data_IF_607973375019
#
_entry.id   IF_607973375019
#
_cell.length_a   1.000
_cell.length_b   1.000
_cell.length_c   1.000
_cell.angle_alpha   90.00
_cell.angle_beta   90.00
_cell.angle_gamma   90.00
#
_symmetry.space_group_name_H-M   'P 1'
#
loop_
_entity.id
_entity.type
_entity.pdbx_description
1 polymer ?
#
# COMPACT_ATOMS: atom_id res chain seq x y z
N UNK A 1 6.55 -11.98 32.48
CA UNK A 1 8.23 -11.47 31.91
C UNK A 1 9.21 -12.24 30.77
N UNK A 2 8.95 -13.05 30.09
CA UNK A 2 9.92 -14.01 29.61
C UNK A 2 11.17 -13.27 29.10
N UNK A 3 12.41 -13.56 30.07
CA UNK A 3 13.52 -12.78 29.82
C UNK A 3 14.29 -13.08 28.46
N UNK A 4 14.45 -12.99 27.29
CA UNK A 4 14.99 -13.59 26.24
C UNK A 4 16.33 -12.92 26.66
N UNK A 5 17.77 -13.08 26.14
CA UNK A 5 18.87 -12.32 26.09
C UNK A 5 18.90 -12.03 24.74
N UNK A 6 18.18 -10.21 24.65
CA UNK A 6 18.00 -9.55 23.59
C UNK A 6 19.48 -9.39 23.56
N UNK A 7 19.72 -9.53 21.73
CA UNK A 7 20.91 -8.53 21.29
C UNK A 7 20.53 -7.51 21.38
N UNK A 8 21.85 -6.56 21.32
CA UNK A 8 21.96 -5.07 21.29
C UNK A 8 22.17 -4.83 19.61
N UNK A 9 21.22 -3.44 19.44
CA UNK A 9 21.73 -2.78 18.15
C UNK A 9 22.74 -2.21 17.99
N UNK A 10 23.99 -2.56 17.55
CA UNK A 10 25.08 -1.82 17.22
C UNK A 10 25.08 -0.72 16.56
N UNK A 11 23.96 -0.53 15.91
CA UNK A 11 23.67 0.90 15.47
C UNK A 11 23.27 2.07 16.17
N UNK A 12 22.13 1.36 17.25
CA UNK A 12 21.65 2.68 18.21
C UNK A 12 21.58 2.00 19.71
N UNK A 13 21.80 0.87 19.85
CA UNK A 13 21.91 0.53 21.29
C UNK A 13 20.71 -0.27 21.95
N UNK A 14 19.56 -0.20 21.15
CA UNK A 14 18.20 -0.67 21.51
C UNK A 14 18.43 -2.21 21.83
N UNK A 15 17.21 -2.72 23.01
CA UNK A 15 17.80 -4.05 23.16
C UNK A 15 16.79 -4.75 21.45
N UNK A 16 16.99 -5.70 21.39
CA UNK A 16 15.86 -6.92 19.98
C UNK A 16 16.08 -7.72 20.15
N UNK A 17 14.55 -8.29 19.89
CA UNK A 17 14.43 -9.74 20.16
C UNK A 17 15.53 -10.71 19.43
N UNK A 18 16.00 -12.10 19.15
CA UNK A 18 16.60 -12.71 18.52
C UNK A 18 15.52 -13.45 17.30
N UNK A 19 14.56 -13.08 17.41
CA UNK A 19 14.12 -13.36 15.83
C UNK A 19 14.02 -12.32 14.74
N UNK A 20 14.82 -10.83 15.00
CA UNK A 20 14.55 -9.69 14.37
C UNK A 20 15.69 -9.67 13.30
N UNK A 21 15.94 -9.35 12.00
CA UNK A 21 16.27 -9.21 10.82
C UNK A 21 16.79 -7.72 10.69
N UNK A 22 15.91 -6.88 11.75
CA UNK A 22 16.26 -5.16 11.89
C UNK A 22 15.68 -4.62 13.20
N UNK A 23 16.74 -3.78 13.18
CA UNK A 23 16.34 -3.21 14.57
C UNK A 23 15.06 -2.40 13.95
N UNK A 24 14.53 -2.78 15.33
CA UNK A 24 13.19 -2.08 15.74
C UNK A 24 12.62 -0.49 15.57
N UNK A 25 14.32 0.05 16.16
CA UNK A 25 14.09 1.07 16.66
C UNK A 25 14.70 2.47 15.50
N UNK A 26 15.81 1.60 15.42
CA UNK A 26 16.63 2.64 13.99
C UNK A 26 16.80 1.96 12.53
N UNK A 27 16.07 0.37 12.29
CA UNK A 27 16.24 0.17 11.20
C UNK A 27 17.33 -0.90 10.93
N UNK A 28 18.31 -0.53 11.50
CA UNK A 28 19.91 -1.60 11.00
C UNK A 28 19.44 -2.67 10.90
N UNK A 29 20.41 -3.56 9.98
CA UNK A 29 20.20 -5.09 9.97
C UNK A 29 20.91 -5.16 11.10
N UNK A 30 20.38 -6.36 11.60
CA UNK A 30 21.22 -7.35 12.41
C UNK A 30 21.47 -8.03 12.04
N UNK A 31 23.28 -8.31 12.50
CA UNK A 31 24.25 -9.44 11.73
C UNK A 31 23.67 -9.98 12.50
N UNK A 32 23.06 -11.82 12.09
CA UNK A 32 22.87 -12.63 12.75
C UNK A 32 24.14 -13.60 12.09
N UNK A 33 25.47 -13.06 12.71
CA UNK A 33 26.20 -14.36 12.74
C UNK A 33 25.96 -15.73 13.22
N UNK A 34 25.71 -16.72 12.86
CA UNK A 34 26.20 -18.15 13.61
C UNK A 34 27.69 -18.06 13.44
N UNK A 35 28.04 -18.06 14.57
CA UNK A 35 29.35 -18.59 14.98
C UNK A 35 30.23 -19.65 14.09
N UNK A 36 30.55 -20.29 12.74
CA UNK A 36 31.00 -21.16 12.32
C UNK A 36 32.29 -21.40 13.56
N UNK A 37 32.33 -22.50 14.20
CA UNK A 37 33.43 -23.27 14.49
C UNK A 37 34.57 -23.18 13.50
N UNK A 38 35.86 -22.85 14.06
CA UNK A 38 36.92 -22.38 13.46
C UNK A 38 38.08 -23.30 12.74
N UNK A 39 37.53 -24.15 12.23
CA UNK A 39 38.24 -25.27 11.06
C UNK A 39 36.97 -25.69 9.97
N UNK A 40 36.50 -24.84 9.40
CA UNK A 40 36.07 -24.98 8.04
C UNK A 40 37.16 -25.07 6.30
N UNK A 41 37.52 -26.19 5.84
CA UNK A 41 38.25 -26.08 4.60
C UNK A 41 36.96 -25.97 3.74
N UNK A 42 36.99 -24.80 2.42
CA UNK A 42 36.18 -24.58 1.61
C UNK A 42 35.18 -25.39 1.01
N UNK A 43 33.69 -25.65 1.98
CA UNK A 43 33.05 -26.39 1.02
C UNK A 43 32.91 -26.13 -0.55
N UNK A 44 32.43 -27.03 -1.50
CA UNK A 44 32.20 -26.75 -2.64
C UNK A 44 30.52 -25.91 -2.50
N UNK A 45 30.11 -25.27 -3.29
CA UNK A 45 28.83 -24.37 -3.12
C UNK A 45 27.75 -24.77 -3.07
N UNK A 46 27.22 -25.03 -1.68
CA UNK A 46 26.38 -25.33 -1.33
C UNK A 46 25.02 -25.19 -1.79
N UNK A 47 23.82 -26.35 -2.49
CA UNK A 47 22.51 -26.01 -2.65
C UNK A 47 22.18 -25.26 -1.58
N UNK A 48 21.70 -23.73 -2.14
CA UNK A 48 21.18 -23.16 -0.94
C UNK A 48 19.99 -23.90 0.05
N UNK A 49 20.08 -23.50 1.39
CA UNK A 49 19.27 -23.92 2.31
C UNK A 49 17.95 -23.61 1.69
N UNK A 50 16.47 -24.38 2.12
CA UNK A 50 15.41 -24.09 2.25
C UNK A 50 15.06 -22.96 2.48
N UNK A 51 15.78 -22.43 3.49
CA UNK A 51 15.49 -20.90 4.37
C UNK A 51 16.17 -19.56 3.57
N UNK A 52 17.22 -19.85 2.65
CA UNK A 52 17.90 -18.92 2.14
C UNK A 52 17.21 -18.83 0.85
N UNK A 53 16.63 -19.88 -0.06
CA UNK A 53 15.96 -20.01 -1.20
C UNK A 53 14.38 -19.44 -0.71
N UNK A 54 14.08 -19.68 0.32
CA UNK A 54 12.81 -19.11 0.64
C UNK A 54 13.14 -17.37 0.69
N UNK A 55 13.93 -17.29 1.62
CA UNK A 55 14.56 -15.51 1.87
C UNK A 55 14.45 -14.95 0.31
N UNK A 56 14.96 -15.64 -0.77
CA UNK A 56 15.16 -15.05 -2.31
C UNK A 56 13.64 -14.97 -2.84
N UNK A 57 12.49 -15.86 -2.37
CA UNK A 57 11.87 -15.82 -3.08
C UNK A 57 10.37 -14.94 -2.28
N UNK A 58 11.04 -14.77 -1.19
CA UNK A 58 10.06 -13.34 -0.31
C UNK A 58 10.21 -12.26 -1.01
N UNK A 59 11.31 -11.62 -1.02
CA UNK A 59 11.88 -10.25 -1.07
C UNK A 59 11.14 -10.11 -2.68
N UNK A 60 11.00 -10.93 -4.10
CA UNK A 60 10.22 -10.83 -4.58
C UNK A 60 9.15 -10.35 -4.58
N UNK A 61 8.09 -11.23 -4.19
CA UNK A 61 6.61 -11.13 -3.55
C UNK A 61 6.25 -9.69 -3.44
N UNK A 62 6.79 -9.28 -1.89
CA UNK A 62 6.64 -8.00 -1.43
C UNK A 62 6.80 -6.68 -2.72
N UNK A 63 8.16 -6.87 -3.61
CA UNK A 63 8.80 -5.94 -4.37
C UNK A 63 7.39 -6.22 -6.02
N UNK A 64 6.97 -7.48 -6.22
CA UNK A 64 6.12 -7.67 -7.18
C UNK A 64 4.85 -6.62 -6.93
N UNK A 65 4.29 -7.26 -5.28
CA UNK A 65 3.36 -6.19 -4.54
C UNK A 65 3.51 -4.87 -4.59
N UNK A 66 4.49 -4.17 -4.36
CA UNK A 66 4.70 -2.86 -4.25
C UNK A 66 4.01 -2.28 -5.71
N UNK A 67 5.30 -3.04 -6.77
CA UNK A 67 5.09 -2.23 -7.92
C UNK A 67 3.41 -2.64 -9.11
N UNK A 68 2.69 -3.98 -8.53
CA UNK A 68 1.60 -3.98 -9.29
C UNK A 68 1.13 -2.96 -8.15
N UNK A 69 1.00 -2.36 -6.80
CA UNK A 69 0.33 -1.49 -6.23
C UNK A 69 0.22 0.02 -7.15
N UNK A 70 1.89 0.17 -7.32
CA UNK A 70 2.24 1.58 -8.07
C UNK A 70 1.63 1.62 -9.68
N UNK A 71 1.35 0.57 -9.92
CA UNK A 71 0.71 0.29 -11.26
C UNK A 71 -0.89 0.48 -11.37
N UNK A 72 -1.55 0.08 -10.39
CA UNK A 72 -2.50 0.69 -9.62
C UNK A 72 -2.88 1.82 -9.37
N UNK A 73 -2.35 2.73 -8.98
CA UNK A 73 -2.76 3.90 -8.89
C UNK A 73 -2.87 4.55 -10.44
N UNK A 74 -1.82 4.08 -11.41
CA UNK A 74 -1.67 4.96 -12.63
C UNK A 74 -3.21 4.24 -13.24
N UNK A 75 -3.95 2.88 -12.65
CA UNK A 75 -5.22 2.79 -13.19
C UNK A 75 -6.61 2.70 -12.61
N UNK A 76 -6.57 3.62 -11.22
CA UNK A 76 -7.27 4.06 -10.83
C UNK A 76 -7.17 5.49 -10.47
N UNK A 77 -6.48 6.16 -11.73
CA UNK A 77 -7.04 7.58 -12.08
C UNK A 77 -7.36 7.76 -13.72
N UNK A 78 -7.68 6.37 -14.24
CA UNK A 78 -8.27 6.23 -15.74
C UNK A 78 -9.86 6.08 -15.03
N UNK A 79 -10.62 6.69 -15.84
CA UNK A 79 -12.32 6.31 -15.49
C UNK A 79 -12.71 5.49 -16.78
N UNK A 80 -13.29 4.45 -15.88
CA UNK A 80 -13.31 2.85 -16.61
C UNK A 80 -12.25 2.07 -16.38
N UNK A 81 -11.40 2.38 -15.89
CA UNK A 81 -10.10 1.45 -15.41
C UNK A 81 -10.23 1.09 -13.71
N UNK A 82 -10.95 2.18 -13.03
CA UNK A 82 -10.89 2.00 -11.69
C UNK A 82 -11.57 0.67 -11.31
N UNK A 83 -11.72 -0.20 -11.72
CA UNK A 83 -12.21 -1.76 -11.09
C UNK A 83 -11.39 -2.48 -11.15
N UNK A 84 -10.35 -2.13 -12.26
CA UNK A 84 -8.99 -3.25 -12.43
C UNK A 84 -7.93 -2.55 -11.78
N UNK A 85 -8.39 -1.49 -11.28
CA UNK A 85 -6.85 -0.55 -10.45
C UNK A 85 -7.12 -1.15 -9.04
N UNK A 86 -8.27 -1.20 -8.80
CA UNK A 86 -8.94 -1.75 -7.54
C UNK A 86 -8.54 -3.41 -7.12
N UNK A 87 -8.84 -4.09 -8.33
CA UNK A 87 -8.50 -5.74 -8.13
C UNK A 87 -6.99 -5.55 -7.87
N UNK A 88 -6.00 -4.73 -9.18
CA UNK A 88 -4.79 -5.17 -9.15
C UNK A 88 -4.00 -4.47 -7.40
N UNK A 89 -5.00 -3.57 -6.57
CA UNK A 89 -4.75 -2.93 -5.66
C UNK A 89 -4.69 -3.74 -4.35
N UNK A 90 -5.64 -4.67 -4.56
CA UNK A 90 -5.96 -5.81 -3.72
C UNK A 90 -5.32 -6.90 -4.18
N UNK A 91 -5.02 -7.48 -4.53
CA UNK A 91 -3.65 -8.49 -5.10
C UNK A 91 -2.14 -7.88 -4.27
N UNK A 92 -1.92 -6.55 -4.72
CA UNK A 92 -0.73 -6.09 -4.57
C UNK A 92 -0.70 -5.92 -2.99
N UNK A 93 -1.75 -5.39 -2.47
CA UNK A 93 -1.64 -5.60 -0.64
C UNK A 93 -1.87 -7.12 -0.23
N UNK A 94 -2.01 -8.04 -1.04
CA UNK A 94 -2.54 -9.40 -0.86
C UNK A 94 -1.13 -10.43 -0.74
N UNK A 95 -0.43 -10.05 -2.07
CA UNK A 95 1.26 -10.39 -2.06
C UNK A 95 2.11 -9.79 -0.92
N UNK A 96 2.01 -8.30 -0.38
CA UNK A 96 2.73 -8.02 0.64
C UNK A 96 2.27 -8.64 1.94
N UNK A 97 1.10 -9.23 2.01
CA UNK A 97 0.40 -9.44 3.37
C UNK A 97 0.94 -10.73 3.81
N UNK A 98 0.65 -11.50 2.51
CA UNK A 98 1.14 -12.55 2.67
C UNK A 98 3.15 -12.84 2.61
N UNK A 99 3.68 -11.65 2.57
CA UNK A 99 5.01 -11.84 2.46
C UNK A 99 5.63 -10.82 4.26
N UNK A 100 4.84 -11.05 4.52
CA UNK A 100 4.87 -10.29 5.85
C UNK A 100 6.03 -11.22 6.81
N UNK A 101 7.16 -11.04 6.33
CA UNK A 101 8.52 -11.36 7.65
C UNK A 101 8.59 -10.10 8.91
N UNK A 102 8.37 -11.11 9.98
CA UNK A 102 8.19 -9.83 11.21
C UNK A 102 9.48 -9.39 11.20
N UNK A 103 9.66 -7.71 10.63
CA UNK A 103 10.60 -7.29 10.74
C UNK A 103 10.73 -6.26 11.78
N UNK A 104 9.41 -6.25 12.91
CA UNK A 104 9.02 -5.44 13.74
C UNK A 104 7.82 -5.97 14.21
N UNK A 105 7.52 -5.89 15.27
CA UNK A 105 6.07 -6.49 16.05
C UNK A 105 5.12 -4.67 15.41
N UNK A 106 5.83 -3.55 15.45
CA UNK A 106 4.82 -2.50 14.80
C UNK A 106 4.84 -2.84 13.19
N UNK A 107 5.28 -3.09 12.44
CA UNK A 107 5.65 -3.18 11.25
C UNK A 107 4.70 -4.74 10.88
N UNK A 108 4.03 -5.60 11.57
CA UNK A 108 3.35 -6.40 11.75
C UNK A 108 2.36 -6.13 11.82
N UNK A 109 1.55 -5.17 12.70
CA UNK A 109 0.35 -5.15 12.98
C UNK A 109 -0.29 -4.03 11.91
N UNK A 110 1.03 -2.97 11.41
CA UNK A 110 0.70 -1.61 10.50
C UNK A 110 0.47 -2.20 9.06
N UNK A 111 1.49 -3.73 8.97
CA UNK A 111 0.50 -4.02 7.34
C UNK A 111 -1.10 -5.21 7.60
N UNK A 112 -0.49 -5.96 8.54
CA UNK A 112 -2.43 -6.75 9.20
C UNK A 112 -3.72 -5.28 9.17
N UNK A 113 -3.14 -4.22 9.63
CA UNK A 113 -4.20 -3.23 10.07
C UNK A 113 -4.53 -2.84 8.38
N UNK A 114 -3.23 -2.47 7.27
CA UNK A 114 -3.45 -1.83 6.52
C UNK A 114 -4.57 -3.08 5.24
N UNK A 115 -4.39 -4.17 5.17
CA UNK A 115 -5.25 -5.23 4.69
C UNK A 115 -6.30 -5.44 5.14
N UNK A 116 -6.74 -5.14 6.58
CA UNK A 116 -7.83 -5.12 6.92
C UNK A 116 -8.97 -3.97 6.66
N UNK A 117 -8.04 -2.70 6.72
CA UNK A 117 -8.54 -1.06 6.09
C UNK A 117 -8.98 -1.49 5.10
N UNK A 118 -8.11 -2.18 4.19
CA UNK A 118 -8.57 -2.11 2.34
C UNK A 118 -9.52 -2.81 1.72
N UNK A 119 -10.07 -3.99 2.94
CA UNK A 119 -11.14 -4.94 2.74
C UNK A 119 -12.03 -4.18 3.50
N UNK A 120 -11.95 -3.41 4.22
CA UNK A 120 -13.35 -2.40 4.89
C UNK A 120 -13.58 -1.38 4.15
N UNK A 121 -12.83 -0.87 3.61
CA UNK A 121 -12.98 -0.06 2.80
C UNK A 121 -14.04 -0.13 1.13
N UNK A 122 -13.35 -1.26 0.80
CA UNK A 122 -13.99 -2.32 -0.30
C UNK A 122 -15.25 -2.49 -0.01
N UNK A 123 -15.70 -3.29 0.96
CA UNK A 123 -17.07 -3.50 1.22
C UNK A 123 -17.87 -2.61 1.90
N UNK A 124 -17.30 -1.26 2.18
CA UNK A 124 -17.74 0.07 2.49
C UNK A 124 -18.51 0.60 0.92
N UNK A 125 -17.60 0.55 -0.35
CA UNK A 125 -17.39 1.24 -1.70
C UNK A 125 -18.62 -0.33 -2.16
N UNK A 126 -18.60 -1.41 -2.28
CA UNK A 126 -19.94 -2.20 -2.77
C UNK A 126 -21.11 -1.91 -2.10
N UNK A 127 -20.99 -1.42 -0.99
CA UNK A 127 -22.42 -1.47 -0.42
C UNK A 127 -23.00 0.22 -0.59
N UNK A 128 -22.15 0.88 -0.68
CA UNK A 128 -22.63 2.15 -1.46
C UNK A 128 -22.96 2.43 -2.86
N UNK A 129 -21.77 1.27 -3.71
CA UNK A 129 -22.91 1.14 -4.86
C UNK A 129 -23.85 1.07 -5.04
N UNK A 130 -24.27 -0.46 -4.49
CA UNK A 130 -25.35 -1.46 -4.63
C UNK A 130 -26.82 -1.12 -4.33
N UNK A 131 -26.26 0.55 -3.01
CA UNK A 131 -27.26 1.10 -2.70
C UNK A 131 -27.64 2.50 -3.75
N UNK A 132 -26.82 2.80 -4.08
CA UNK A 132 -26.88 4.23 -5.23
C UNK A 132 -27.50 3.24 -6.44
N UNK A 133 -27.23 1.78 -7.05
CA UNK A 133 -27.52 1.03 -7.98
C UNK A 133 -29.29 0.99 -7.96
N UNK A 134 -29.62 0.53 -6.73
CA UNK A 134 -30.90 0.17 -5.54
C UNK A 134 -31.68 1.26 -6.22
N UNK A 135 -31.49 2.47 -5.42
CA UNK A 135 -31.83 4.02 -5.79
C UNK A 135 -32.22 4.31 -7.43
N UNK A 136 -31.74 4.32 -7.97
CA UNK A 136 -31.48 4.35 -9.44
C UNK A 136 -32.07 3.22 -10.54
N UNK A 137 -32.54 2.10 -10.15
CA UNK A 137 -33.23 0.90 -10.81
C UNK A 137 -34.74 1.48 -9.74
N UNK A 138 -35.13 1.74 -8.80
CA UNK A 138 -36.10 2.27 -8.24
C UNK A 138 -36.48 3.59 -9.06
N UNK A 139 -35.63 4.49 -9.43
CA UNK A 139 -36.45 5.76 -10.43
C UNK A 139 -36.75 5.10 -11.70
N UNK A 140 -35.91 4.30 -12.20
CA UNK A 140 -36.09 3.80 -13.64
C UNK A 140 -37.47 3.12 -13.68
N UNK A 141 -37.82 2.10 -12.52
CA UNK A 141 -39.24 1.70 -12.54
C UNK A 141 -40.35 2.55 -12.39
N UNK A 142 -40.44 3.33 -11.84
CA UNK A 142 -41.26 4.74 -11.47
C UNK A 142 -41.09 5.62 -13.35
N UNK A 143 -40.68 5.53 -13.58
CA UNK A 143 -40.32 6.60 -14.74
C UNK A 143 -39.57 7.82 -14.27
N UNK A 144 -39.04 8.00 -13.19
CA UNK A 144 -38.47 9.47 -12.83
C UNK A 144 -37.64 10.13 -13.28
N UNK A 145 -37.35 11.50 -13.75
CA UNK A 145 -36.43 12.02 -14.01
C UNK A 145 -35.04 11.91 -13.29
N UNK A 146 -33.45 12.18 -13.63
CA UNK A 146 -32.71 12.36 -12.83
C UNK A 146 -32.57 13.27 -11.79
N UNK A 147 -33.52 14.23 -11.88
CA UNK A 147 -33.47 15.06 -10.62
C UNK A 147 -34.30 14.37 -9.08
N UNK A 148 -34.96 13.75 -9.83
CA UNK A 148 -34.83 12.31 -8.28
C UNK A 148 -34.24 11.90 -7.59
N UNK A 149 -32.85 11.28 -8.58
CA UNK A 149 -32.04 10.84 -8.02
C UNK A 149 -31.07 12.08 -7.44
N UNK A 150 -30.88 13.32 -7.66
CA UNK A 150 -30.16 14.15 -6.86
C UNK A 150 -29.71 13.68 -5.19
N UNK A 151 -30.88 13.51 -4.66
CA UNK A 151 -30.23 13.43 -2.93
C UNK A 151 -29.30 12.13 -3.15
N UNK A 152 -29.32 11.01 -3.55
CA UNK A 152 -28.81 9.92 -3.50
C UNK A 152 -27.48 10.07 -4.36
N UNK A 153 -27.47 10.47 -5.04
CA UNK A 153 -26.25 11.32 -5.40
C UNK A 153 -25.13 12.30 -5.20
N UNK A 154 -25.72 12.90 -4.06
CA UNK A 154 -25.21 13.85 -3.29
C UNK A 154 -24.55 12.75 -2.17
N UNK A 155 -25.70 11.85 -1.23
CA UNK A 155 -24.98 11.36 -0.21
C UNK A 155 -24.10 10.36 -1.04
N UNK A 156 -23.67 9.71 -2.16
CA UNK A 156 -23.04 8.82 -2.78
C UNK A 156 -21.43 9.63 -2.60
N UNK A 157 -21.89 10.61 -2.97
CA UNK A 157 -20.40 11.67 -3.45
C UNK A 157 -19.96 11.69 -2.18
N UNK A 158 -20.49 12.08 -0.74
CA UNK A 158 -20.14 12.40 0.37
C UNK A 158 -19.73 11.05 0.92
N UNK A 159 -20.35 10.23 0.75
CA UNK A 159 -20.39 8.62 1.49
C UNK A 159 -19.14 7.94 1.22
N UNK A 160 -18.80 7.99 -0.42
CA UNK A 160 -18.01 7.42 -0.52
C UNK A 160 -16.22 8.34 -0.41
N UNK A 161 -16.44 8.96 -0.13
CA UNK A 161 -15.27 9.93 0.45
C UNK A 161 -14.82 9.01 1.47
N UNK A 162 -15.25 8.39 2.80
CA UNK A 162 -15.35 7.78 3.78
C UNK A 162 -14.13 6.66 3.67
N UNK A 163 -14.86 5.43 2.80
CA UNK A 163 -13.94 4.70 2.24
C UNK A 163 -12.49 5.09 1.83
N UNK A 164 -12.65 6.31 0.50
CA UNK A 164 -11.35 6.59 0.26
C UNK A 164 -10.46 7.08 1.24
N UNK A 165 -10.67 7.52 2.12
CA UNK A 165 -9.44 7.83 3.23
C UNK A 165 -9.62 6.99 3.69
N UNK A 166 -10.17 6.22 3.93
CA UNK A 166 -9.46 4.46 4.48
C UNK A 166 -8.34 3.68 3.56
N UNK A 167 -8.76 4.05 2.47
CA UNK A 167 -7.78 3.12 1.39
C UNK A 167 -6.54 4.28 1.34
N UNK A 168 -6.30 5.30 1.67
CA UNK A 168 -5.25 6.76 1.89
C UNK A 168 -4.42 6.04 3.02
N UNK A 169 -5.28 6.09 3.88
CA UNK A 169 -4.73 5.16 5.68
C UNK A 169 -3.85 4.22 4.88
N UNK A 170 -4.63 3.01 4.66
CA UNK A 170 -4.26 2.02 4.77
C UNK A 170 -2.84 2.00 3.47
N UNK A 171 -2.65 2.55 2.89
CA UNK A 171 -1.63 2.53 1.93
C UNK A 171 -0.37 3.00 2.79
N UNK A 172 -0.59 4.55 3.45
CA UNK A 172 0.15 4.99 4.00
C UNK A 172 0.49 3.89 5.12
N UNK A 173 -0.17 3.41 5.72
CA UNK A 173 0.62 2.04 6.70
C UNK A 173 1.44 1.11 5.98
N UNK A 174 1.43 1.10 4.59
CA UNK A 174 1.87 -0.24 3.97
C UNK A 174 3.21 -0.19 4.04
N UNK A 175 3.43 1.59 3.19
CA UNK A 175 5.08 1.98 2.97
C UNK A 175 5.71 2.69 3.81
N UNK A 176 5.06 3.04 5.41
CA UNK A 176 5.69 3.76 6.56
C UNK A 176 7.49 3.29 6.88
N UNK A 177 7.19 1.76 6.47
CA UNK A 177 7.73 1.00 7.28
C UNK A 177 8.81 0.20 6.46
N UNK A 178 8.90 0.86 4.96
CA UNK A 178 9.56 0.28 3.90
C UNK A 178 10.75 1.54 3.06
N UNK A 179 10.22 2.84 3.98
CA UNK A 179 11.08 3.93 3.57
C UNK A 179 12.18 4.07 4.70
N UNK A 180 13.07 4.90 3.93
CA UNK A 180 14.41 4.79 4.57
C UNK A 180 13.67 6.22 5.52
N UNK A 181 14.56 6.40 6.80
CA UNK A 181 14.47 6.97 8.05
C UNK A 181 14.53 8.90 7.87
N UNK A 182 15.09 8.56 6.36
CA UNK A 182 15.15 10.60 5.69
C UNK A 182 13.92 10.38 4.97
N UNK A 183 13.10 9.84 4.47
CA UNK A 183 12.19 9.95 3.50
C UNK A 183 11.00 9.71 3.98
N UNK A 184 10.75 9.16 5.51
CA UNK A 184 9.28 9.14 6.35
C UNK A 184 8.50 10.08 6.67
N UNK A 185 9.57 11.36 6.24
CA UNK A 185 8.82 12.95 5.78
C UNK A 185 8.01 13.01 4.98
N UNK A 186 8.49 12.46 4.08
CA UNK A 186 7.71 12.67 2.37
C UNK A 186 6.23 11.84 2.71
N UNK A 187 6.43 10.92 3.99
CA UNK A 187 5.07 9.94 3.41
C UNK A 187 3.92 11.14 4.31
N UNK A 188 4.37 11.39 5.74
CA UNK A 188 3.17 12.56 5.81
C UNK A 188 2.57 13.86 4.89
N UNK A 189 3.72 13.81 4.14
CA UNK A 189 3.44 14.94 3.00
C UNK A 189 2.44 14.21 2.48
N UNK A 190 3.03 13.66 1.79
CA UNK A 190 2.06 12.32 0.74
C UNK A 190 0.62 11.85 1.24
N UNK A 191 0.21 11.70 2.40
CA UNK A 191 -0.63 11.05 2.99
C UNK A 191 -1.44 12.45 3.31
N UNK A 192 -0.97 13.58 3.66
CA UNK A 192 -2.05 14.63 3.58
C UNK A 192 -2.41 15.35 2.72
N UNK A 193 -1.41 15.24 1.65
CA UNK A 193 -1.89 15.97 0.02
C UNK A 193 -2.51 15.41 -0.41
N UNK A 194 -3.06 13.69 -0.52
CA UNK A 194 -3.61 12.76 -1.08
C UNK A 194 -5.28 12.95 -0.41
N UNK A 195 -5.05 13.24 0.86
CA UNK A 195 -6.56 13.24 2.00
C UNK A 195 -7.03 14.43 1.62
N UNK A 196 -6.08 16.14 1.30
CA UNK A 196 -6.54 17.17 0.70
C UNK A 196 -7.41 16.81 -0.48
N UNK A 197 -6.50 16.48 -1.47
CA UNK A 197 -6.59 16.42 -3.07
C UNK A 197 -8.29 15.52 -2.99
N UNK A 198 -8.59 14.45 -2.21
CA UNK A 198 -9.70 13.66 -2.26
C UNK A 198 -11.09 14.43 -1.34
N UNK A 199 -10.91 15.63 -0.66
CA UNK A 199 -11.73 16.37 0.01
C UNK A 199 -11.96 17.25 -1.22
N UNK A 200 -10.89 18.31 -1.70
CA UNK A 200 -11.05 18.78 -2.58
C UNK A 200 -11.30 18.22 -4.15
N UNK A 201 -11.64 17.00 -4.49
CA UNK A 201 -12.43 16.28 -5.56
C UNK A 201 -13.70 16.29 -4.84
N UNK A 202 -14.02 15.62 -3.92
CA UNK A 202 -15.43 15.60 -3.29
C UNK A 202 -16.31 16.79 -3.11
N UNK A 203 -15.60 17.88 -2.65
CA UNK A 203 -16.26 19.44 -3.08
C UNK A 203 -16.19 19.72 -4.84
N UNK A 204 -15.17 19.34 -5.66
CA UNK A 204 -15.90 19.80 -6.63
C UNK A 204 -16.78 18.70 -7.52
N UNK A 205 -17.04 17.46 -7.23
CA UNK A 205 -17.76 16.66 -7.57
C UNK A 205 -19.10 16.99 -6.82
N UNK A 206 -19.65 17.68 -5.53
CA UNK A 206 -20.62 17.90 -4.99
C UNK A 206 -20.81 19.28 -6.01
N UNK A 207 -20.39 20.50 -5.82
CA UNK A 207 -20.67 21.22 -6.80
C UNK A 207 -21.25 21.17 -8.31
N UNK A 208 -20.60 20.32 -8.55
CA UNK A 208 -21.13 19.58 -10.50
C UNK A 208 -22.49 19.04 -9.97
N UNK A 209 -22.54 18.53 -9.36
CA UNK A 209 -24.22 17.88 -9.05
C UNK A 209 -24.87 18.68 -8.88
N UNK A 210 -24.92 19.21 -7.10
CA UNK A 210 -25.68 20.24 -6.50
C UNK A 210 -26.24 21.54 -7.53
N UNK A 211 -25.30 22.04 -8.43
CA UNK A 211 -26.04 22.96 -10.03
C UNK A 211 -26.56 22.18 -11.31
N UNK A 212 -26.57 20.90 -10.79
CA UNK A 212 -27.75 19.96 -11.71
C UNK A 212 -27.74 18.92 -12.29
N UNK A 213 -27.79 17.67 -12.39
CA UNK A 213 -28.09 16.44 -12.83
C UNK A 213 -28.36 16.70 -14.48
N UNK A 214 -29.26 17.42 -14.75
CA UNK A 214 -30.06 17.36 -15.69
C UNK A 214 -31.54 16.85 -15.72
N UNK A 215 -32.47 17.01 -16.41
CA UNK A 215 -33.95 16.97 -16.56
C UNK A 215 -34.16 15.49 -17.36
N UNK A 216 -33.27 14.84 -18.02
CA UNK A 216 -33.40 13.27 -18.62
C UNK A 216 -33.92 12.15 -17.72
N UNK A 217 -35.00 11.60 -18.49
CA UNK A 217 -35.38 10.05 -17.51
C UNK A 217 -34.34 9.00 -17.24
N UNK A 218 -33.89 8.41 -16.19
CA UNK A 218 -33.58 7.58 -15.32
C UNK A 218 -33.14 6.40 -16.17
N UNK A 219 -32.07 6.39 -17.05
CA UNK A 219 -31.78 5.13 -17.72
C UNK A 219 -30.09 5.07 -17.49
N UNK A 220 -29.66 3.37 -17.99
CA UNK A 220 -28.30 3.03 -17.94
C UNK A 220 -27.68 3.93 -18.35
N UNK A 221 -27.45 4.58 -19.72
CA UNK A 221 -26.64 5.79 -20.10
C UNK A 221 -26.65 6.83 -19.19
N UNK A 222 -27.63 7.48 -18.98
CA UNK A 222 -28.05 8.71 -17.71
C UNK A 222 -27.37 8.37 -16.56
N UNK A 223 -27.70 7.62 -15.69
CA UNK A 223 -26.59 7.05 -14.55
C UNK A 223 -25.23 6.96 -14.91
N UNK A 224 -24.48 6.36 -16.28
CA UNK A 224 -23.09 7.01 -16.02
C UNK A 224 -22.74 7.58 -16.69
N UNK A 225 -23.98 8.59 -17.48
CA UNK A 225 -23.29 9.94 -17.62
C UNK A 225 -22.99 10.85 -16.17
N UNK A 226 -23.52 10.75 -15.05
CA UNK A 226 -23.33 11.58 -13.81
C UNK A 226 -22.12 10.38 -13.14
N UNK A 227 -22.21 9.15 -13.26
CA UNK A 227 -20.91 8.35 -12.72
C UNK A 227 -19.78 8.81 -13.50
N UNK A 228 -19.56 9.18 -14.48
CA UNK A 228 -18.79 9.69 -15.24
C UNK A 228 -18.09 11.36 -14.94
N UNK A 229 -19.32 12.04 -14.87
CA UNK A 229 -18.79 13.00 -14.29
C UNK A 229 -18.23 13.25 -12.88
N UNK A 230 -18.52 12.92 -12.00
CA UNK A 230 -18.13 12.37 -10.62
C UNK A 230 -16.78 11.73 -10.67
N UNK A 231 -16.09 10.91 -11.27
CA UNK A 231 -14.86 10.38 -12.24
C UNK A 231 -14.14 11.51 -12.45
N UNK A 232 -14.60 12.23 -13.53
CA UNK A 232 -13.77 13.56 -13.98
C UNK A 232 -13.29 14.46 -12.63
N UNK A 233 -14.22 14.63 -11.77
CA UNK A 233 -14.04 15.41 -10.85
C UNK A 233 -12.86 15.05 -9.77
N UNK A 234 -12.95 13.46 -9.54
CA UNK A 234 -11.95 12.62 -9.06
C UNK A 234 -10.48 12.30 -10.03
N UNK A 235 -10.32 13.18 -11.19
CA UNK A 235 -8.77 13.13 -11.61
C UNK A 235 -8.13 14.21 -10.78
N UNK A 236 -8.42 15.20 -9.92
CA UNK A 236 -8.14 15.75 -9.10
C UNK A 236 -6.92 15.55 -8.21
N UNK A 237 -7.56 13.97 -7.44
CA UNK A 237 -6.59 12.80 -6.88
C UNK A 237 -5.44 12.62 -7.88
N UNK A 238 -5.11 12.44 -9.02
CA UNK A 238 -3.66 12.15 -9.51
C UNK A 238 -2.78 12.55 -9.10
N UNK A 239 -2.37 13.93 -8.66
CA UNK A 239 -1.21 14.24 -8.45
C UNK A 239 -0.33 13.19 -6.65
N UNK A 240 -1.48 13.30 -6.02
CA UNK A 240 -1.44 12.44 -5.00
C UNK A 240 -1.16 11.52 -4.59
N UNK A 241 -2.00 10.43 -5.89
CA UNK A 241 -1.99 8.93 -6.44
C UNK A 241 -0.59 8.72 -7.06
N UNK A 242 0.05 9.71 -7.49
CA UNK A 242 1.32 9.74 -8.49
C UNK A 242 2.51 9.88 -7.56
N UNK A 243 2.57 10.76 -6.55
CA UNK A 243 3.56 11.13 -5.40
C UNK A 243 3.66 9.39 -4.68
N UNK A 244 2.64 8.75 -4.13
CA UNK A 244 1.89 7.50 -3.52
C UNK A 244 2.95 6.65 -4.34
N UNK A 245 2.69 6.50 -5.90
CA UNK A 245 3.03 5.62 -6.48
C UNK A 245 4.66 5.53 -6.51
N UNK A 246 5.10 6.93 -6.60
CA UNK A 246 6.70 7.05 -6.90
C UNK A 246 7.14 6.64 -5.37
N UNK A 247 6.64 6.84 -4.20
CA UNK A 247 6.89 6.72 -2.93
C UNK A 247 6.91 4.77 -2.57
N UNK A 248 5.52 4.26 -3.46
CA UNK A 248 6.14 2.38 -3.57
C UNK A 248 7.00 2.14 -4.39
N UNK A 249 7.57 3.16 -5.25
CA UNK A 249 8.42 2.68 -6.16
C UNK A 249 9.88 2.63 -5.67
N UNK A 250 10.48 4.07 -4.97
CA UNK A 250 11.32 3.79 -4.18
C UNK A 250 11.40 2.91 -3.01
N UNK A 251 10.26 2.62 -2.50
CA UNK A 251 10.58 1.15 -1.67
C UNK A 251 10.92 -0.17 -2.80
N UNK A 252 10.46 -0.05 -3.39
CA UNK A 252 10.52 -1.46 -4.38
C UNK A 252 12.29 -1.54 -4.87
N UNK A 253 12.90 -0.30 -5.01
CA UNK A 253 14.17 0.09 -5.45
C UNK A 253 14.93 -0.78 -4.16
N UNK A 254 14.77 -0.40 -2.83
CA UNK A 254 15.21 -0.65 -1.58
C UNK A 254 15.42 -1.84 -1.12
N UNK A 255 14.62 -2.74 -1.99
CA UNK A 255 14.37 -4.26 -1.62
C UNK A 255 15.82 -4.66 -2.62
N UNK A 256 16.59 -4.70 -2.13
CA UNK A 256 17.68 -5.52 -3.03
C UNK A 256 17.35 -6.66 -2.43
N UNK A 257 17.60 -7.64 -3.56
CA UNK A 257 17.55 -9.04 -3.98
C UNK A 257 18.74 -9.32 -2.88
N UNK A 258 19.11 -10.13 -1.92
CA UNK A 258 20.41 -10.98 -0.96
C UNK A 258 20.74 -11.71 -2.06
N UNK A 259 21.53 -11.18 -3.52
CA UNK A 259 22.39 -11.88 -4.43
C UNK A 259 23.40 -10.85 -4.43
N UNK A 260 24.94 -11.66 -2.88
CA UNK A 260 25.70 -11.39 -3.70
C UNK A 260 26.09 -12.27 -4.76
N UNK A 261 26.60 -12.73 -5.72
CA UNK A 261 26.99 -13.11 -6.77
C UNK A 261 28.09 -14.24 -5.90
N UNK A 262 27.68 -15.70 -5.90
CA UNK A 262 28.55 -16.59 -5.98
C UNK A 262 29.91 -16.19 -6.64
N UNK A 263 31.05 -15.72 -5.79
CA UNK A 263 31.96 -14.96 -6.24
C UNK A 263 32.76 -14.34 -5.50
N UNK A 264 31.78 -12.97 -5.54
CA UNK A 264 32.36 -11.67 -4.73
C UNK A 264 33.41 -12.34 -3.64
N UNK A 265 34.72 -11.90 -4.02
CA UNK A 265 35.67 -12.07 -2.62
C UNK A 265 35.61 -11.15 -1.99
N UNK A 266 35.71 -11.78 -0.64
CA UNK A 266 35.01 -11.17 0.91
C UNK A 266 36.13 -9.94 1.07
N UNK A 267 35.48 -8.95 1.71
CA UNK A 267 36.04 -7.76 1.67
C UNK A 267 37.16 -8.10 3.05
N UNK A 268 38.87 -8.13 2.24
CA UNK A 268 39.60 -8.39 3.32
C UNK A 268 39.53 -7.31 4.80
N UNK A 269 39.03 -7.75 5.72
CA UNK A 269 39.10 -6.40 7.02
C UNK A 269 40.79 -6.57 7.10
N UNK A 270 41.63 -5.87 6.98
CA UNK A 270 42.89 -5.44 7.69
C UNK A 270 42.89 -5.58 9.11
N UNK A 271 43.15 -6.58 9.65
CA UNK A 271 43.38 -6.53 11.14
C UNK A 271 44.42 -5.77 11.66
N UNK A 272 44.55 -4.95 12.35
CA UNK A 272 45.37 -4.05 12.62
C UNK A 272 46.19 -4.69 13.37
N UNK A 273 47.98 -4.83 13.32
CA UNK A 273 48.83 -5.46 13.94
C UNK A 273 48.58 -5.29 15.65
N UNK A 274 48.40 -6.62 16.46
CA UNK A 274 48.15 -6.25 17.88
C UNK A 274 49.76 -5.66 18.66
N UNK A 275 48.98 -4.51 19.07
CA UNK A 275 50.35 -3.97 20.61
C UNK A 275 50.22 -4.19 21.51
#
# INVERSE_FOLDING_TARGET
MWGYPGSRCRACGATVAPDFVYCHWCGSPLLYTPVPPSHMVYAPAQPRTPAETAQVIWGVRTKRGLILSAVSFFLLWVPGLTVIGAALLSIGSTLMFWDRQPFSRPHRSAMTAAYSLLWVAASIYVILFLVFVGAAYSAWLRGATLDFLRPAVVLFVWDSTLPTELVVVALALQVRFLLRPKERWQWWGASAALVSLVLVATVIAHLGVAAGIGDEFVRMSSVLGVLNRISVARLAEGPGFAWLAYLYYLASRNILPKTAPAGAPAPVIAVPPAN
#
